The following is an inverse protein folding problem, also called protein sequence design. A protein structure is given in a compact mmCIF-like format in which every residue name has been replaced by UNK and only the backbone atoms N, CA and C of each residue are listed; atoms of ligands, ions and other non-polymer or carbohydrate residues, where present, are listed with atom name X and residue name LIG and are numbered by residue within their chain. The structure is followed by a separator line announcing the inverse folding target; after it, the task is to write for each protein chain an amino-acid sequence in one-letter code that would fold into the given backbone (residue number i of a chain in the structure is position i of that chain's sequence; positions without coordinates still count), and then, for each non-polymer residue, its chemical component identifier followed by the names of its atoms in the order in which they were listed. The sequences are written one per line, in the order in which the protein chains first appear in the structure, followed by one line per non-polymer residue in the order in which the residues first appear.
data_IF_327262005174
#
_entry.id   IF_327262005174
#
_cell.length_a   1.000
_cell.length_b   1.000
_cell.length_c   1.000
_cell.angle_alpha   90.00
_cell.angle_beta   90.00
_cell.angle_gamma   90.00
#
_symmetry.space_group_name_H-M   'P 1'
#
loop_
_entity.id
_entity.type
_entity.pdbx_description
1 polymer ?
#
# COMPACT_ATOMS: atom_id res chain seq x y z
N UNK A 1 -20.23 -11.36 -24.22
CA UNK A 1 -19.27 -10.46 -24.49
C UNK A 1 -19.35 -8.78 -24.12
N UNK A 2 -20.55 -8.38 -24.72
CA UNK A 2 -21.02 -7.25 -24.33
C UNK A 2 -21.36 -6.50 -23.44
N UNK A 3 -22.02 -7.23 -22.25
CA UNK A 3 -22.26 -6.64 -20.59
C UNK A 3 -20.81 -7.04 -20.26
N UNK A 4 -19.54 -7.67 -20.23
CA UNK A 4 -18.22 -7.47 -19.99
C UNK A 4 -17.83 -6.18 -20.16
N UNK A 5 -17.44 -5.82 -21.14
CA UNK A 5 -17.17 -4.37 -21.36
C UNK A 5 -18.01 -3.38 -21.25
N UNK A 6 -19.26 -3.03 -20.85
CA UNK A 6 -19.86 -2.18 -20.22
C UNK A 6 -19.07 -2.24 -18.47
N UNK A 7 -19.09 -3.29 -17.91
CA UNK A 7 -18.64 -3.28 -16.40
C UNK A 7 -17.18 -2.95 -16.39
N UNK A 8 -16.46 -3.17 -16.66
CA UNK A 8 -15.06 -2.78 -17.30
C UNK A 8 -14.89 -1.18 -17.40
N UNK A 9 -15.62 -0.86 -18.04
CA UNK A 9 -15.68 0.40 -18.65
C UNK A 9 -16.39 1.58 -17.11
N UNK A 10 -17.43 1.03 -16.19
CA UNK A 10 -17.94 1.58 -15.07
C UNK A 10 -16.95 1.45 -13.81
N UNK A 11 -16.17 0.33 -13.83
CA UNK A 11 -15.40 0.12 -13.14
C UNK A 11 -13.85 1.00 -13.67
N UNK A 12 -13.36 1.46 -14.31
CA UNK A 12 -12.37 2.09 -14.71
C UNK A 12 -12.86 3.92 -14.21
N UNK A 13 -13.84 3.77 -14.66
CA UNK A 13 -14.59 5.27 -14.27
C UNK A 13 -14.27 5.25 -13.02
N UNK A 14 -14.95 4.52 -12.25
CA UNK A 14 -14.98 4.60 -11.07
C UNK A 14 -13.64 4.69 -10.23
N UNK A 15 -12.55 3.88 -10.68
CA UNK A 15 -11.10 3.81 -10.15
C UNK A 15 -10.25 5.56 -10.59
N UNK A 16 -10.88 6.08 -11.55
CA UNK A 16 -10.55 7.52 -12.28
C UNK A 16 -11.11 8.08 -10.90
N UNK A 17 -12.15 8.28 -10.56
CA UNK A 17 -13.21 9.24 -9.37
C UNK A 17 -12.06 8.99 -7.99
N UNK A 18 -12.32 7.66 -8.16
CA UNK A 18 -11.19 7.28 -6.72
C UNK A 18 -9.74 8.00 -6.74
N UNK A 19 -9.16 8.17 -7.70
CA UNK A 19 -7.42 8.99 -7.77
C UNK A 19 -7.66 9.81 -7.85
N UNK A 20 -8.93 10.86 -8.33
CA UNK A 20 -8.77 12.12 -7.97
C UNK A 20 -8.98 12.19 -6.62
N UNK A 21 -10.00 11.47 -6.02
CA UNK A 21 -10.17 11.73 -4.76
C UNK A 21 -9.27 11.14 -3.50
N UNK A 22 -8.38 10.68 -3.72
CA UNK A 22 -7.23 10.48 -3.26
C UNK A 22 -6.00 12.00 -3.33
N UNK A 23 -5.83 12.26 -4.44
CA UNK A 23 -5.57 13.45 -5.03
C UNK A 23 -5.63 14.62 -4.25
N UNK A 24 -7.24 14.71 -4.59
CA UNK A 24 -7.86 16.15 -3.74
C UNK A 24 -7.16 15.79 -1.94
N UNK A 25 -7.70 14.97 -1.60
CA UNK A 25 -7.84 14.51 -0.25
C UNK A 25 -6.02 15.26 0.11
N UNK A 26 -5.33 14.52 -0.37
CA UNK A 26 -3.59 15.12 0.26
C UNK A 26 -3.33 16.62 -0.56
N UNK A 27 -4.01 16.92 -1.46
CA UNK A 27 -4.30 18.31 -1.65
C UNK A 27 -4.53 19.53 -0.49
N UNK A 28 -5.32 18.79 0.20
CA UNK A 28 -6.55 19.50 1.06
C UNK A 28 -5.81 19.92 2.29
N UNK A 29 -4.99 18.62 2.77
CA UNK A 29 -4.18 18.35 3.90
C UNK A 29 -3.04 18.96 3.60
N UNK A 30 -2.51 18.88 2.66
CA UNK A 30 -1.17 20.24 2.26
C UNK A 30 -1.51 21.09 2.16
N UNK A 31 -2.60 21.77 1.78
CA UNK A 31 -2.93 23.24 1.78
C UNK A 31 -3.49 24.03 3.17
N UNK A 32 -4.30 22.99 4.03
CA UNK A 32 -4.49 23.22 5.39
C UNK A 32 -3.33 23.11 6.67
N UNK A 33 -2.40 22.72 6.00
CA UNK A 33 -1.74 22.21 7.50
C UNK A 33 -2.17 20.89 8.59
N UNK A 34 -3.11 20.23 7.90
CA UNK A 34 -3.83 19.20 9.04
C UNK A 34 -3.06 18.02 8.77
N UNK A 35 -2.44 17.81 10.07
CA UNK A 35 -1.64 16.51 9.95
C UNK A 35 -2.46 15.11 9.88
N UNK A 36 -2.68 14.66 8.59
CA UNK A 36 -3.46 13.85 8.00
C UNK A 36 -2.91 13.67 6.86
N UNK A 37 -3.08 12.46 5.96
CA UNK A 37 -2.75 12.39 4.65
C UNK A 37 -3.55 12.17 3.66
N UNK A 38 -5.09 11.72 4.29
CA UNK A 38 -5.85 11.36 3.44
C UNK A 38 -6.10 10.58 1.83
N UNK A 39 -4.98 10.09 1.57
CA UNK A 39 -4.58 9.60 0.27
C UNK A 39 -4.91 7.93 0.15
N UNK A 40 -5.82 7.72 0.64
CA UNK A 40 -6.37 6.42 0.68
C UNK A 40 -7.64 6.03 0.82
N UNK A 41 -8.54 7.19 1.04
CA UNK A 41 -9.91 6.84 0.96
C UNK A 41 -10.70 6.11 -0.29
N UNK A 42 -10.24 6.71 -1.94
CA UNK A 42 -10.33 6.32 -2.93
C UNK A 42 -9.79 5.08 -3.24
N UNK A 43 -8.78 4.61 -2.82
CA UNK A 43 -7.98 3.43 -2.68
C UNK A 43 -9.18 2.14 -1.80
N UNK A 44 -9.27 2.58 -0.66
CA UNK A 44 -10.39 1.62 0.17
C UNK A 44 -11.79 1.56 -0.33
N UNK A 45 -12.22 2.70 -1.15
CA UNK A 45 -14.00 2.61 -1.65
C UNK A 45 -13.54 1.83 -2.67
N UNK A 46 -12.80 2.19 -3.14
CA UNK A 46 -12.77 0.73 -4.97
C UNK A 46 -12.05 -0.11 -4.47
N UNK A 47 -11.32 -0.56 -3.42
CA UNK A 47 -11.30 -2.30 -3.15
C UNK A 47 -12.74 -2.17 -2.96
N UNK A 48 -13.33 -1.68 -2.23
CA UNK A 48 -14.70 -2.05 -1.21
C UNK A 48 -15.98 -2.44 -2.15
N UNK A 49 -15.95 -1.24 -2.94
CA UNK A 49 -16.61 -1.57 -4.10
C UNK A 49 -16.59 -2.33 -5.61
N UNK A 50 -15.70 -2.21 -6.08
CA UNK A 50 -15.40 -3.19 -7.07
C UNK A 50 -14.06 -4.47 -7.29
N UNK A 51 -13.59 -4.59 -5.82
CA UNK A 51 -12.88 -5.77 -5.52
C UNK A 51 -11.56 -5.46 -5.56
N UNK A 52 -10.56 -6.37 -4.73
CA UNK A 52 -9.04 -5.96 -4.89
C UNK A 52 -8.14 -5.67 -5.72
N UNK A 53 -8.39 -5.79 -6.95
CA UNK A 53 -7.64 -4.99 -8.40
C UNK A 53 -7.68 -3.70 -8.33
N UNK A 54 -9.42 -3.33 -8.67
CA UNK A 54 -9.40 -1.84 -8.93
C UNK A 54 -8.97 -1.07 -7.86
N UNK A 55 -8.85 -2.04 -6.48
CA UNK A 55 -8.44 -1.23 -5.31
C UNK A 55 -6.77 -0.85 -5.44
N UNK A 56 -6.32 -2.14 -5.86
CA UNK A 56 -4.77 -1.65 -5.92
C UNK A 56 -4.41 -0.97 -7.35
N UNK A 57 -4.78 -1.29 -8.35
CA UNK A 57 -4.91 -0.29 -9.40
C UNK A 57 -4.70 1.52 -9.18
N UNK A 58 -6.10 1.73 -8.04
CA UNK A 58 -5.93 3.62 -7.35
C UNK A 58 -5.03 3.38 -6.88
N UNK A 59 -4.37 2.47 -5.77
CA UNK A 59 -3.44 2.84 -4.96
C UNK A 59 -2.26 3.65 -5.45
N UNK A 60 -1.72 2.47 -6.40
CA UNK A 60 -0.20 2.20 -7.39
C UNK A 60 -0.16 3.29 -8.04
N UNK A 61 -1.71 3.79 -8.96
CA UNK A 61 -1.41 5.30 -9.83
C UNK A 61 -1.60 6.13 -9.19
N UNK A 62 -2.61 6.15 -7.93
CA UNK A 62 -2.55 7.51 -6.83
C UNK A 62 -0.96 7.72 -6.67
N UNK A 63 -0.29 7.09 -6.09
CA UNK A 63 1.70 7.01 -5.79
C UNK A 63 1.94 7.35 -6.78
N UNK A 64 1.92 7.05 -7.76
CA UNK A 64 2.59 6.88 -9.09
C UNK A 64 2.56 8.32 -9.74
N UNK A 65 1.14 8.72 -9.47
CA UNK A 65 0.93 10.66 -9.64
C UNK A 65 0.99 11.32 -8.85
N UNK A 66 1.42 10.83 -7.81
CA UNK A 66 1.91 11.61 -6.71
C UNK A 66 3.25 12.23 -6.59
N UNK A 67 4.34 11.13 -7.33
CA UNK A 67 5.27 11.55 -7.91
C UNK A 67 6.11 12.22 -9.40
N UNK A 68 4.80 12.24 -9.94
CA UNK A 68 4.62 13.66 -10.76
C UNK A 68 4.27 15.03 -10.41
N UNK A 69 3.02 14.89 -9.80
CA UNK A 69 2.59 16.28 -9.12
C UNK A 69 2.96 17.20 -7.93
N UNK A 70 3.55 16.02 -7.19
CA UNK A 70 4.09 16.68 -5.86
C UNK A 70 5.93 16.80 -5.93
N UNK A 71 6.52 16.37 -7.11
CA UNK A 71 7.60 16.15 -7.38
C UNK A 71 8.25 15.20 -6.11
N UNK A 72 7.73 14.41 -5.45
CA UNK A 72 7.90 13.41 -4.48
C UNK A 72 8.59 11.98 -4.75
N UNK A 73 9.96 11.83 -5.28
CA UNK A 73 9.81 10.59 -5.71
C UNK A 73 9.70 9.15 -4.50
N UNK A 74 9.64 9.60 -3.32
CA UNK A 74 9.62 8.80 -2.08
C UNK A 74 8.34 8.17 -2.01
N UNK A 75 7.01 8.56 -2.45
CA UNK A 75 5.64 8.40 -2.68
C UNK A 75 5.26 6.90 -3.48
N UNK A 76 6.26 6.60 -4.59
CA UNK A 76 6.44 5.26 -4.94
C UNK A 76 6.28 4.24 -4.02
N UNK A 77 7.21 4.36 -2.84
CA UNK A 77 7.31 3.18 -2.08
C UNK A 77 6.34 3.37 -1.10
N UNK A 78 5.04 4.27 -0.85
CA UNK A 78 3.91 3.94 0.00
C UNK A 78 2.90 3.35 -1.20
N UNK A 79 3.26 3.16 -2.01
CA UNK A 79 2.36 2.12 -2.88
C UNK A 79 2.09 1.19 -2.42
N UNK A 80 3.12 0.25 -1.91
CA UNK A 80 3.37 -1.03 -1.73
C UNK A 80 2.02 -1.38 -0.14
N UNK A 81 2.54 0.24 0.60
CA UNK A 81 1.03 0.19 1.42
C UNK A 81 0.15 0.39 0.86
N UNK A 82 -0.37 1.28 0.12
CA UNK A 82 -1.93 1.12 -0.58
C UNK A 82 -2.27 -0.12 -1.15
N UNK A 83 -1.05 -0.94 -1.90
CA UNK A 83 -1.40 -2.23 -2.08
C UNK A 83 -2.23 -3.00 -0.85
N UNK A 84 -1.61 -3.04 0.46
CA UNK A 84 -1.59 -3.79 1.18
C UNK A 84 -3.02 -2.90 1.85
N UNK A 85 -3.42 -1.89 2.17
CA UNK A 85 -4.98 -1.58 2.42
C UNK A 85 -5.61 -1.66 1.33
N UNK A 86 -5.58 -2.08 -0.01
CA UNK A 86 -6.90 -2.41 -0.80
C UNK A 86 -6.73 -3.76 -0.58
N UNK A 87 -5.89 -4.67 -0.33
CA UNK A 87 -6.20 -6.24 -0.10
C UNK A 87 -7.06 -6.08 1.27
N UNK A 88 -6.48 -5.74 2.05
CA UNK A 88 -7.34 -5.57 3.55
C UNK A 88 -8.64 -5.19 3.09
N UNK A 89 -9.01 -3.73 2.70
CA UNK A 89 -10.46 -3.85 2.42
C UNK A 89 -11.03 -4.60 2.00
N UNK A 90 -10.68 -4.93 0.68
CA UNK A 90 -11.44 -6.00 0.21
C UNK A 90 -11.74 -7.26 0.61
N UNK A 91 -10.96 -8.02 1.69
CA UNK A 91 -11.18 -8.75 2.64
C UNK A 91 -12.23 -8.72 3.98
N UNK A 92 -12.51 -7.31 4.21
CA UNK A 92 -12.97 -6.40 5.26
C UNK A 92 -14.62 -6.59 4.80
N UNK A 93 -14.95 -6.04 3.07
CA UNK A 93 -16.01 -6.18 2.71
C UNK A 93 -16.67 -7.80 2.90
N UNK A 94 -15.65 -8.55 2.09
CA UNK A 94 -16.09 -9.81 1.79
C UNK A 94 -16.91 -10.22 3.52
N UNK A 95 -16.32 -10.19 4.64
CA UNK A 95 -16.30 -10.30 5.91
C UNK A 95 -17.76 -9.71 6.90
N UNK A 96 -17.79 -8.66 5.43
CA UNK A 96 -19.24 -7.57 6.11
C UNK A 96 -19.20 -7.01 6.77
N UNK A 97 -17.51 -6.03 7.63
CA UNK A 97 -17.00 -5.24 8.31
C UNK A 97 -17.79 -3.93 8.26
N UNK A 98 -18.01 -3.55 7.15
CA UNK A 98 -18.62 -2.80 6.27
C UNK A 98 -20.37 -2.37 6.93
N UNK A 99 -20.68 -3.49 7.60
CA UNK A 99 -22.24 -3.73 7.60
C UNK A 99 -22.40 -3.60 9.21
N UNK A 100 -21.27 -3.26 9.76
CA UNK A 100 -21.47 -3.06 11.37
C UNK A 100 -20.64 -2.11 11.84
N UNK A 101 -20.85 -1.46 13.02
CA UNK A 101 -19.94 0.10 13.62
C UNK A 101 -18.59 -0.52 13.98
N UNK A 102 -18.92 -2.10 14.88
CA UNK A 102 -17.38 -3.01 15.23
C UNK A 102 -16.61 -3.30 13.97
N UNK A 103 -17.01 -3.42 12.95
CA UNK A 103 -16.45 -3.40 11.54
C UNK A 103 -15.63 -2.29 11.23
N UNK A 104 -15.93 -1.29 11.62
CA UNK A 104 -15.56 -0.12 11.45
C UNK A 104 -14.47 0.34 11.93
N UNK A 105 -14.51 0.08 13.60
CA UNK A 105 -13.15 -0.16 14.68
C UNK A 105 -11.83 -1.08 14.25
N UNK A 106 -12.59 -2.40 13.54
CA UNK A 106 -11.38 -3.37 13.34
C UNK A 106 -10.93 -2.82 11.97
N UNK A 107 -11.57 -1.91 11.14
CA UNK A 107 -10.95 -1.53 9.72
C UNK A 107 -9.92 -0.60 10.50
N UNK A 108 -10.39 0.43 10.98
CA UNK A 108 -9.55 1.44 11.43
C UNK A 108 -8.19 1.11 12.41
N UNK A 109 -8.41 0.26 12.81
CA UNK A 109 -6.73 -0.33 13.98
C UNK A 109 -6.00 -1.28 12.58
N UNK A 110 -6.77 -1.84 11.65
CA UNK A 110 -5.71 -3.02 10.79
C UNK A 110 -5.39 -1.81 9.95
N UNK A 111 -6.41 -0.98 8.96
CA UNK A 111 -5.95 -0.19 8.09
C UNK A 111 -4.52 0.89 9.28
N UNK A 112 -4.52 1.57 10.21
CA UNK A 112 -3.31 2.52 10.66
C UNK A 112 -1.98 1.08 11.57
N UNK A 113 -2.10 0.33 11.54
CA UNK A 113 -1.45 -0.90 11.69
C UNK A 113 -0.43 -1.26 10.46
N UNK A 114 -1.43 -0.98 9.05
CA UNK A 114 -0.70 -1.51 7.63
C UNK A 114 0.20 0.29 7.50
N UNK A 115 -0.62 1.26 7.41
CA UNK A 115 -0.25 3.01 7.37
C UNK A 115 0.87 3.18 8.40
N UNK A 116 0.38 3.35 9.72
CA UNK A 116 1.66 3.89 10.22
C UNK A 116 2.25 2.71 10.45
N UNK A 117 1.91 1.59 11.16
CA UNK A 117 3.00 0.22 12.23
C UNK A 117 4.02 0.02 10.58
N UNK A 118 3.43 -0.73 9.33
CA UNK A 118 4.28 -0.28 8.76
C UNK A 118 4.85 0.33 7.71
N UNK A 119 4.53 1.37 7.66
CA UNK A 119 4.61 1.87 6.86
C UNK A 119 5.76 3.58 7.58
N UNK A 120 5.46 3.43 9.22
CA UNK A 120 6.17 4.06 9.50
C UNK A 120 7.93 3.33 9.89
N UNK A 121 8.11 1.93 10.12
CA UNK A 121 9.05 1.15 10.03
C UNK A 121 9.74 1.59 8.56
N UNK A 122 8.97 1.32 7.12
CA UNK A 122 9.34 2.11 5.86
C UNK A 122 9.48 3.28 6.00
N UNK A 123 9.54 4.56 6.61
CA UNK A 123 9.74 5.80 6.82
C UNK A 123 10.91 6.01 7.32
N UNK A 124 10.95 4.92 8.48
CA UNK A 124 12.29 5.23 8.96
C UNK A 124 13.89 4.81 8.14
N UNK A 125 13.45 3.41 7.37
CA UNK A 125 14.61 3.17 6.68
C UNK A 125 15.09 4.10 5.47
N UNK A 126 13.76 5.18 4.61
CA UNK A 126 13.71 5.95 3.83
C UNK A 126 14.68 7.15 4.42
N UNK A 127 14.26 7.77 5.70
CA UNK A 127 14.54 8.88 6.06
C UNK A 127 15.27 8.93 7.23
N UNK A 128 15.44 7.89 8.25
CA UNK A 128 15.69 8.02 9.20
C UNK A 128 14.91 8.60 10.39
N UNK A 129 15.44 9.22 11.75
CA UNK A 129 14.27 9.92 12.57
C UNK A 129 13.77 11.68 11.56
N UNK A 130 12.16 11.27 11.66
CA UNK A 130 11.68 12.75 11.14
C UNK A 130 11.92 13.90 11.41
N UNK A 131 12.77 14.45 10.36
CA UNK A 131 13.14 16.03 10.68
C UNK A 131 12.07 17.11 9.89
N UNK A 132 11.64 16.43 8.38
CA UNK A 132 10.42 17.31 8.01
C UNK A 132 9.82 15.89 7.77
N UNK A 133 8.76 16.44 7.56
CA UNK A 133 6.89 15.63 6.88
C UNK A 133 6.16 15.61 7.98
N UNK A 134 4.72 14.93 7.67
CA UNK A 134 3.63 15.36 8.41
C UNK A 134 3.75 14.43 10.13
N UNK A 135 4.86 13.42 9.87
CA UNK A 135 4.79 12.62 11.63
C UNK A 135 6.13 13.95 12.45
N UNK A 136 6.64 14.24 11.57
CA UNK A 136 8.37 15.04 12.50
C UNK A 136 7.84 15.59 13.41
N UNK A 137 6.67 16.08 13.97
CA UNK A 137 6.31 17.64 14.86
C UNK A 137 6.11 16.34 15.88
N UNK A 138 5.11 15.42 15.44
CA UNK A 138 4.86 14.22 16.69
C UNK A 138 5.95 13.72 16.97
N UNK A 139 6.83 12.95 16.33
CA UNK A 139 7.43 12.43 16.23
C UNK A 139 8.91 13.07 17.54
N UNK A 140 8.75 14.24 17.17
CA UNK A 140 9.90 15.06 18.02
C UNK A 140 9.08 15.61 19.68
N UNK A 141 7.75 15.44 19.30
CA UNK A 141 7.04 16.07 20.76
C UNK A 141 7.00 15.11 21.38
N UNK A 142 7.03 13.30 20.91
CA UNK A 142 6.83 12.12 22.01
C UNK A 142 8.63 11.98 22.32
N UNK A 143 9.55 12.48 21.65
CA UNK A 143 10.48 11.68 22.10
C UNK A 143 11.20 12.95 22.90
N UNK A 144 11.25 14.22 23.18
CA UNK A 144 11.22 15.06 23.66
C UNK A 144 10.63 14.47 25.45
N UNK A 145 9.54 14.84 25.37
CA UNK A 145 8.72 14.35 25.95
C UNK A 145 8.24 13.01 27.08
N UNK A 146 8.85 11.63 26.31
CA UNK A 146 8.89 10.42 26.72
C UNK A 146 10.28 9.92 27.11
N UNK A 147 11.70 10.86 26.58
CA UNK A 147 12.69 10.40 26.31
C UNK A 147 13.08 9.09 25.74
N UNK A 148 11.93 8.47 24.93
CA UNK A 148 12.14 7.20 24.26
C UNK A 148 13.37 7.59 22.76
N UNK A 149 13.63 6.35 22.49
CA UNK A 149 14.52 5.57 21.64
C UNK A 149 14.00 6.84 20.19
N UNK A 150 14.73 7.34 19.21
CA UNK A 150 14.37 7.87 18.22
C UNK A 150 13.37 6.82 17.03
N UNK A 151 13.67 6.04 16.89
CA UNK A 151 12.56 4.89 15.98
C UNK A 151 11.55 4.38 16.60
N UNK A 152 11.57 4.27 18.06
CA UNK A 152 9.99 4.06 18.60
C UNK A 152 9.33 5.56 18.93
N UNK A 153 9.98 6.33 19.12
CA UNK A 153 9.22 7.73 18.42
C UNK A 153 8.56 7.89 17.44
N UNK A 154 8.99 8.07 16.40
CA UNK A 154 8.60 7.64 14.94
C UNK A 154 7.83 7.15 14.49
N UNK A 155 7.98 5.99 14.84
CA UNK A 155 7.01 4.38 14.74
C UNK A 155 5.56 5.00 15.27
N UNK A 156 5.60 5.37 16.68
CA UNK A 156 4.47 5.76 17.53
C UNK A 156 3.72 6.95 16.77
N UNK A 157 4.67 7.81 16.50
CA UNK A 157 3.89 8.89 15.52
C UNK A 157 3.31 8.90 14.64
N UNK A 158 3.74 7.94 13.89
CA UNK A 158 3.03 7.36 12.55
C UNK A 158 2.00 6.64 13.03
N UNK A 159 2.10 5.80 13.79
CA UNK A 159 0.89 5.06 14.39
C UNK A 159 -0.59 5.75 14.81
N UNK A 160 0.16 6.64 15.77
CA UNK A 160 -1.00 7.89 16.03
C UNK A 160 -1.75 7.97 14.96
N UNK A 161 -1.00 9.13 14.47
CA UNK A 161 -1.19 10.00 13.16
C UNK A 161 -2.70 9.43 12.55
N UNK A 162 -1.45 7.91 11.99
CA UNK A 162 -2.36 7.11 11.09
C UNK A 162 -3.96 6.63 11.38
N UNK A 163 -4.30 6.16 13.02
CA UNK A 163 -5.18 6.23 13.40
C UNK A 163 -6.31 7.00 13.31
N UNK A 164 -5.83 8.24 13.14
CA UNK A 164 -7.08 9.53 13.09
C UNK A 164 -7.25 9.14 11.08
N UNK A 165 -5.86 9.21 10.90
CA UNK A 165 -6.05 9.08 9.09
C UNK A 165 -7.51 7.94 9.01
N UNK A 166 -6.92 7.02 9.20
CA UNK A 166 -7.73 6.15 9.12
C UNK A 166 -9.50 5.80 9.33
N UNK A 167 -9.22 6.68 10.78
CA UNK A 167 -10.54 7.12 11.53
C UNK A 167 -11.45 7.74 10.15
N UNK A 168 -10.61 8.62 10.05
CA UNK A 168 -11.61 9.43 8.78
C UNK A 168 -12.03 9.21 7.65
N UNK A 169 -10.77 8.31 7.01
CA UNK A 169 -11.16 7.32 5.60
C UNK A 169 -12.24 6.61 5.79
N UNK A 170 -11.51 5.57 6.85
CA UNK A 170 -12.94 4.50 7.43
C UNK A 170 -14.03 5.27 7.40
N UNK A 171 -14.34 6.41 8.65
CA UNK A 171 -15.66 7.20 8.73
C UNK A 171 -16.63 7.79 7.12
N UNK A 172 -15.83 8.48 6.24
CA UNK A 172 -15.92 8.65 4.75
C UNK A 172 -16.65 7.57 3.81
N UNK A 173 -15.78 6.06 4.14
CA UNK A 173 -15.70 5.15 2.75
C UNK A 173 -16.99 4.40 3.61
N UNK A 174 -17.41 4.35 4.37
CA UNK A 174 -18.22 3.71 5.73
C UNK A 174 -20.06 4.15 5.30
N UNK A 175 -20.01 5.69 5.52
CA UNK A 175 -21.19 6.64 5.13
C UNK A 175 -21.33 6.11 3.55
N UNK A 176 -20.35 6.52 2.53
CA UNK A 176 -20.74 6.37 1.23
C UNK A 176 -21.38 4.83 0.92
N UNK A 177 -20.55 3.59 1.60
CA UNK A 177 -21.00 2.30 1.00
C UNK A 177 -22.60 2.28 2.03
N UNK A 178 -22.78 2.44 3.36
CA UNK A 178 -23.96 2.56 3.48
C UNK A 178 -25.38 3.19 2.61
N UNK A 179 -24.69 4.56 2.61
CA UNK A 179 -25.96 5.08 1.72
C UNK A 179 -26.45 4.35 0.15
N UNK A 180 -25.32 3.72 -0.25
CA UNK A 180 -25.08 2.99 -1.77
C UNK A 180 -25.84 2.04 -1.57
N UNK A 181 -27.26 1.66 -2.87
CA UNK A 181 -27.78 0.59 -2.68
C UNK A 181 -27.10 -0.73 -3.24
N UNK A 182 -27.29 -1.90 -2.89
CA UNK A 182 -26.55 -2.79 -3.24
C UNK A 182 -26.60 -3.54 -4.67
N UNK A 183 -27.45 -3.39 -5.28
CA UNK A 183 -27.92 -3.03 -6.94
C UNK A 183 -26.92 -2.45 -7.58
N UNK A 184 -26.28 -1.03 -7.22
CA UNK A 184 -26.08 -0.50 -7.35
C UNK A 184 -24.34 -0.62 -7.48
N UNK A 185 -23.69 -1.15 -6.18
CA UNK A 185 -22.75 -1.75 -6.42
C UNK A 185 -22.25 -3.07 -6.97
N UNK A 186 -23.25 -3.99 -7.36
CA UNK A 186 -23.24 -4.80 -8.29
C UNK A 186 -23.01 -4.97 -9.77
N UNK A 187 -23.21 -3.65 -9.89
CA UNK A 187 -22.54 -3.03 -11.57
C UNK A 187 -21.57 -2.59 -12.05
N UNK A 188 -20.58 -2.77 -10.38
CA UNK A 188 -19.36 -2.29 -10.60
C UNK A 188 -18.16 -3.13 -9.80
N UNK A 189 -19.05 -4.39 -9.47
CA UNK A 189 -18.30 -5.51 -8.71
C UNK A 189 -17.07 -6.53 -9.80
N UNK A 190 -15.65 -6.38 -9.96
CA UNK A 190 -15.01 -6.57 -10.75
C UNK A 190 -14.38 -8.12 -9.92
N UNK A 191 -15.22 -9.24 -10.40
CA UNK A 191 -14.66 -11.06 -10.35
C UNK A 191 -13.98 -11.56 -11.27
N UNK A 192 -13.94 -10.59 -12.11
CA UNK A 192 -13.23 -11.60 -13.65
C UNK A 192 -11.97 -12.39 -13.46
N UNK A 193 -11.25 -12.01 -12.20
CA UNK A 193 -9.81 -12.43 -11.93
C UNK A 193 -9.91 -13.26 -10.94
N UNK A 194 -10.63 -13.74 -10.20
CA UNK A 194 -11.57 -14.90 -9.49
C UNK A 194 -11.47 -15.75 -10.08
N UNK A 195 -10.76 -17.56 -9.82
CA UNK A 195 -10.67 -18.53 -10.44
C UNK A 195 -12.34 -19.05 -10.13
N UNK A 196 -12.84 -19.36 -11.79
CA UNK A 196 -14.10 -20.19 -11.29
C UNK A 196 -14.68 -21.40 -10.69
N UNK A 197 -15.02 -21.22 -9.97
CA UNK A 197 -15.49 -22.12 -8.98
C UNK A 197 -15.23 -23.79 -9.77
N UNK A 198 -14.55 -24.61 -9.46
CA UNK A 198 -14.27 -25.97 -9.97
C UNK A 198 -15.70 -26.77 -10.53
N UNK A 199 -16.05 -26.88 -11.53
CA UNK A 199 -17.50 -27.42 -12.07
C UNK A 199 -16.52 -29.56 -11.36
N UNK A 200 -18.05 -29.90 -11.04
CA UNK A 200 -18.34 -31.75 -11.19
C UNK A 200 -17.45 -32.56 -11.98
N UNK A 201 -17.36 -32.17 -13.17
CA UNK A 201 -16.85 -32.23 -14.09
C UNK A 201 -15.34 -32.69 -14.45
N UNK A 202 -14.87 -31.42 -14.26
CA UNK A 202 -13.69 -30.75 -14.13
C UNK A 202 -13.25 -31.96 -12.83
N UNK A 203 -13.83 -31.58 -11.75
CA UNK A 203 -12.84 -32.69 -10.50
C UNK A 203 -13.37 -34.47 -10.83
N UNK A 204 -13.92 -34.47 -11.40
CA UNK A 204 -14.18 -35.87 -12.11
C UNK A 204 -12.70 -36.00 -13.00
N UNK A 205 -12.83 -35.57 -13.96
CA UNK A 205 -11.79 -35.39 -14.54
C UNK A 205 -10.24 -35.44 -14.00
N UNK A 206 -10.09 -34.89 -12.59
CA UNK A 206 -8.86 -34.36 -12.25
C UNK A 206 -8.47 -35.89 -11.40
N UNK A 207 -9.53 -36.23 -10.81
CA UNK A 207 -8.96 -37.39 -10.11
C UNK A 207 -8.97 -38.64 -10.90
N UNK A 208 -9.14 -38.92 -12.63
CA UNK A 208 -8.68 -39.76 -12.98
C UNK A 208 -7.54 -39.76 -14.05
N UNK A 209 -6.85 -38.30 -13.59
CA UNK A 209 -5.81 -38.30 -14.38
C UNK A 209 -4.49 -38.90 -13.30
N UNK A 210 -3.75 -38.91 -13.20
CA UNK A 210 -2.08 -39.89 -12.74
C UNK A 210 -1.61 -38.18 -12.30
N UNK A 211 -2.11 -37.55 -11.38
CA UNK A 211 -1.61 -35.82 -10.91
C UNK A 211 -0.44 -35.47 -10.71
N UNK A 212 0.54 -35.53 -11.03
CA UNK A 212 1.88 -35.24 -10.41
C UNK A 212 2.63 -35.99 -9.78
N UNK A 213 4.14 -35.83 -10.48
CA UNK A 213 4.93 -36.50 -9.85
C UNK A 213 6.17 -35.49 -9.03
N UNK A 214 5.72 -34.63 -8.81
CA UNK A 214 6.37 -33.63 -7.88
C UNK A 214 5.37 -32.50 -7.17
N UNK A 215 5.17 -32.30 -5.63
CA UNK A 215 3.80 -31.47 -4.93
C UNK A 215 4.12 -29.84 -5.52
N UNK A 216 3.24 -29.97 -5.66
CA UNK A 216 2.79 -28.24 -6.02
C UNK A 216 3.65 -27.04 -4.82
N UNK A 217 4.18 -27.32 -3.66
CA UNK A 217 4.18 -26.92 -2.68
C UNK A 217 5.89 -26.64 -2.76
N UNK A 218 6.72 -27.98 -3.25
CA UNK A 218 7.73 -28.15 -3.66
C UNK A 218 8.24 -27.38 -4.65
N UNK A 219 7.40 -27.32 -6.13
CA UNK A 219 7.41 -26.35 -7.08
C UNK A 219 7.35 -24.71 -6.89
N UNK A 220 7.01 -24.24 -5.88
CA UNK A 220 6.31 -23.23 -5.10
C UNK A 220 7.76 -22.35 -4.44
N UNK A 221 8.21 -23.89 -3.52
CA UNK A 221 9.37 -23.13 -2.71
C UNK A 221 10.88 -23.34 -3.87
N UNK A 222 10.82 -24.26 -4.49
CA UNK A 222 11.87 -23.82 -5.68
C UNK A 222 12.29 -22.64 -6.02
N UNK A 223 10.91 -22.42 -7.38
CA UNK A 223 11.03 -20.76 -7.60
C UNK A 223 11.39 -19.50 -6.63
N UNK A 224 10.92 -20.04 -5.11
CA UNK A 224 10.76 -18.75 -4.14
C UNK A 224 12.48 -18.68 -4.06
N UNK A 225 13.17 -19.83 -3.46
CA UNK A 225 15.03 -20.01 -3.41
C UNK A 225 15.33 -19.48 -4.29
N UNK A 226 14.88 -20.02 -5.79
CA UNK A 226 15.63 -19.62 -7.06
C UNK A 226 15.59 -18.01 -7.11
N UNK A 227 14.27 -16.85 -6.67
CA UNK A 227 14.17 -15.70 -6.84
C UNK A 227 14.90 -15.17 -5.71
N UNK A 228 14.96 -15.38 -4.48
CA UNK A 228 15.56 -14.90 -3.42
C UNK A 228 17.09 -15.31 -3.30
N UNK A 229 17.75 -16.28 -4.51
CA UNK A 229 19.26 -16.16 -4.51
C UNK A 229 19.52 -15.30 -5.39
N UNK A 230 18.55 -14.66 -6.66
CA UNK A 230 18.74 -13.92 -7.81
C UNK A 230 18.97 -12.94 -7.06
N UNK A 231 17.85 -12.42 -6.21
CA UNK A 231 17.42 -11.00 -5.61
C UNK A 231 18.66 -10.62 -4.89
N UNK A 232 19.13 -11.67 -3.89
CA UNK A 232 20.59 -11.17 -2.81
C UNK A 232 21.43 -11.65 -3.74
N UNK A 233 21.55 -11.56 -4.83
CA UNK A 233 23.53 -11.89 -6.07
C UNK A 233 23.35 -10.50 -6.54
N UNK A 234 22.19 -9.66 -7.31
CA UNK A 234 21.69 -8.39 -7.57
C UNK A 234 22.63 -7.33 -6.53
N UNK A 235 21.50 -7.48 -5.25
CA UNK A 235 21.61 -6.44 -4.13
C UNK A 235 22.75 -6.73 -3.42
N UNK A 236 23.71 -7.63 -3.34
CA UNK A 236 25.29 -7.26 -3.14
C UNK A 236 26.62 -6.86 -4.38
N UNK A 237 25.67 -7.32 -5.64
CA UNK A 237 26.42 -6.43 -6.67
C UNK A 237 26.89 -5.48 -6.93
N UNK A 238 25.35 -4.73 -6.63
CA UNK A 238 24.57 -3.26 -6.52
C UNK A 238 25.70 -2.52 -5.38
N UNK A 239 25.53 -3.37 -4.49
CA UNK A 239 26.32 -2.83 -3.19
C UNK A 239 27.53 -2.70 -2.80
N UNK A 240 28.16 -3.92 -3.70
CA UNK A 240 29.81 -3.72 -3.67
C UNK A 240 29.99 -2.47 -4.97
N UNK A 241 29.41 -2.23 -5.96
CA UNK A 241 29.74 -1.28 -6.70
C UNK A 241 29.62 0.04 -6.48
N UNK A 242 28.65 0.51 -5.59
CA UNK A 242 28.37 1.42 -4.72
C UNK A 242 29.62 1.45 -3.48
N UNK A 243 29.61 1.29 -3.08
CA UNK A 243 30.86 0.87 -1.77
C UNK A 243 32.12 1.27 -2.39
N UNK A 244 32.62 0.63 -3.82
CA UNK A 244 33.60 0.91 -4.61
C UNK A 244 33.99 2.40 -5.02
N UNK A 245 32.84 2.85 -5.23
CA UNK A 245 32.70 4.12 -6.04
C UNK A 245 32.69 4.94 -4.65
N UNK A 246 31.69 5.06 -3.90
CA UNK A 246 31.82 5.96 -2.86
C UNK A 246 33.75 5.68 -2.06
N UNK A 247 34.49 4.75 -1.72
CA UNK A 247 35.66 4.78 -1.71
C UNK A 247 36.55 5.48 -2.31
N UNK A 248 36.35 4.73 -3.87
CA UNK A 248 37.38 5.53 -5.14
C UNK A 248 36.88 7.42 -4.68
N UNK A 249 35.98 8.14 -4.57
CA UNK A 249 35.91 9.19 -4.51
C UNK A 249 36.24 9.89 -3.24
N UNK A 250 35.88 9.10 -2.14
CA UNK A 250 36.20 9.65 -0.56
C UNK A 250 37.97 9.67 -0.95
N UNK A 251 38.25 8.95 -1.07
CA UNK A 251 40.44 8.80 -1.42
C UNK A 251 40.68 10.06 -2.40
N UNK A 252 39.92 10.51 -3.38
CA UNK A 252 39.70 11.78 -4.44
C UNK A 252 39.93 12.83 -3.45
N UNK A 253 38.89 12.67 -3.24
CA UNK A 253 38.32 14.18 -2.04
C UNK A 253 39.06 14.07 -1.52
N UNK A 254 40.20 13.30 -0.20
CA UNK A 254 41.07 13.25 0.36
C UNK A 254 42.77 13.89 -0.11
N UNK A 255 42.69 13.18 -1.19
CA UNK A 255 44.18 13.82 -2.21
C UNK A 255 44.28 14.99 -2.75
N UNK A 256 42.95 15.82 -3.20
CA UNK A 256 42.43 16.70 -3.67
C UNK A 256 43.19 17.87 -2.59
N UNK A 257 42.23 17.53 -1.79
CA UNK A 257 42.21 18.44 -0.05
C UNK A 257 43.67 18.20 0.28
N UNK A 258 44.64 17.87 0.11
CA UNK A 258 45.71 17.51 0.80
C UNK A 258 46.74 18.36 -0.40
N UNK A 259 46.47 18.09 -1.38
CA UNK A 259 47.21 19.04 -2.33
C UNK A 259 47.02 20.54 -2.73
N UNK A 260 46.05 20.70 -2.51
CA UNK A 260 45.48 22.27 -2.21
C UNK A 260 45.97 23.14 -0.55
N UNK A 261 46.81 22.34 -0.21
CA UNK A 261 47.11 23.03 1.23
C UNK A 261 48.97 23.35 0.61
#
# INVERSE_FOLDING_TARGET
MLQSGKRLQRVALLCLISIVINLLGSFITAKTGVPLYLDSVGTVFAAAVSGTLPGIAVGITTNILKVFFDNDLTSIYYGAINVMLALCASLCEHRGCFKKISGAFLMVGLFALIGGGLGGILTWFLFGFATEGISADFASAIALKTHWDPFISEISADLLLDIFDKGVTVAIVFAVIWFLPKAFVEKFRYDGWQQKPITEDLRQAMSKGGVRKISLRLKIMLYITVASILLSVVAVTIGFVLFRRSTIEDHKMLGESVATL
#
